data_IF_411769357607
#
_entry.id   IF_411769357607
#
_cell.length_a   1.000
_cell.length_b   1.000
_cell.length_c   1.000
_cell.angle_alpha   90.00
_cell.angle_beta   90.00
_cell.angle_gamma   90.00
#
_symmetry.space_group_name_H-M   'P 1'
#
loop_
_entity.id
_entity.type
_entity.pdbx_description
1 polymer ?
#
# COMPACT_ATOMS: atom_id res chain seq x y z
N UNK A 1 2.66 -4.17 27.88
CA UNK A 1 3.45 -3.49 26.95
C UNK A 1 3.94 -4.29 26.08
N UNK A 2 3.66 -4.41 25.03
CA UNK A 2 4.49 -5.20 23.95
C UNK A 2 4.53 -3.71 22.64
N UNK A 3 5.66 -3.58 22.35
CA UNK A 3 6.12 -2.41 22.02
C UNK A 3 5.60 -2.84 20.03
N UNK A 4 4.99 -2.31 19.63
CA UNK A 4 4.88 -2.67 18.17
C UNK A 4 6.29 -1.65 17.69
N UNK A 5 7.10 -1.89 17.45
CA UNK A 5 8.50 -1.41 16.31
C UNK A 5 7.79 -1.20 15.25
N UNK A 6 7.23 -0.19 15.34
CA UNK A 6 6.70 0.98 13.81
C UNK A 6 7.94 1.24 13.42
N UNK A 7 8.33 0.41 12.21
CA UNK A 7 9.76 0.89 11.06
C UNK A 7 9.33 1.85 11.03
N UNK A 8 9.96 3.30 11.23
CA UNK A 8 10.35 4.58 11.07
C UNK A 8 10.02 4.26 9.13
N UNK A 9 8.21 4.81 8.46
CA UNK A 9 8.43 4.79 7.32
C UNK A 9 9.18 5.95 7.16
N UNK A 10 10.97 5.94 6.65
CA UNK A 10 11.41 6.57 5.49
C UNK A 10 10.61 7.27 4.66
N UNK A 11 10.34 8.62 5.13
CA UNK A 11 9.86 9.39 3.78
C UNK A 11 10.75 9.44 3.02
N UNK A 12 11.06 8.70 1.66
CA UNK A 12 11.48 7.95 1.04
C UNK A 12 10.76 10.03 -0.26
N UNK A 13 11.77 10.59 -0.32
CA UNK A 13 11.64 11.49 -1.96
C UNK A 13 11.03 10.77 -3.12
N UNK A 14 10.75 9.46 -3.34
CA UNK A 14 10.12 8.80 -4.31
C UNK A 14 11.48 8.16 -5.37
N UNK A 15 12.66 8.41 -5.12
CA UNK A 15 13.90 7.96 -5.83
C UNK A 15 14.38 7.14 -5.42
N UNK A 16 14.07 6.12 -4.57
CA UNK A 16 14.12 4.66 -4.20
C UNK A 16 13.42 3.80 -4.66
N UNK A 17 13.58 2.69 -5.35
CA UNK A 17 13.03 1.58 -6.21
C UNK A 17 12.26 0.89 -5.19
N UNK A 18 10.93 0.84 -4.91
CA UNK A 18 10.17 0.05 -4.12
C UNK A 18 9.81 -1.13 -5.31
N UNK A 19 9.94 -2.46 -4.76
CA UNK A 19 8.67 -3.30 -5.09
C UNK A 19 7.74 -3.53 -3.92
N UNK A 20 6.46 -3.31 -4.24
CA UNK A 20 5.24 -3.70 -3.21
C UNK A 20 5.15 -5.40 -2.96
N UNK A 21 5.32 -6.11 -3.51
CA UNK A 21 5.46 -7.97 -4.00
C UNK A 21 3.87 -8.34 -3.23
N UNK A 22 3.39 -7.05 -4.01
CA UNK A 22 1.40 -7.72 -3.80
C UNK A 22 0.89 -8.69 -5.03
N UNK A 23 0.32 -9.96 -4.67
CA UNK A 23 -0.27 -10.45 -5.54
C UNK A 23 -1.62 -9.54 -6.43
N UNK A 24 -1.89 -10.36 -7.62
CA UNK A 24 -2.68 -9.40 -8.24
C UNK A 24 -4.10 -9.49 -7.47
N UNK A 25 -5.02 -8.44 -7.28
CA UNK A 25 -6.86 -8.28 -6.89
C UNK A 25 -7.49 -8.20 -7.99
N UNK A 26 -8.83 -8.23 -7.94
CA UNK A 26 -9.62 -8.01 -8.69
C UNK A 26 -10.20 -5.88 -8.85
N UNK A 27 -9.68 -5.73 -7.37
CA UNK A 27 -9.78 -4.29 -7.20
C UNK A 27 -8.58 -3.80 -6.42
N UNK A 28 -8.05 -2.65 -7.08
CA UNK A 28 -6.73 -1.75 -6.87
C UNK A 28 -7.20 -0.32 -6.27
N UNK A 29 -6.73 -0.17 -4.85
CA UNK A 29 -6.76 1.37 -4.87
C UNK A 29 -5.43 1.88 -4.55
N UNK A 30 -5.12 2.90 -5.16
CA UNK A 30 -4.11 4.10 -5.02
C UNK A 30 -4.05 5.13 -4.20
N UNK A 31 -3.71 5.28 -2.80
CA UNK A 31 -3.77 6.50 -2.36
C UNK A 31 -2.31 6.94 -1.90
N UNK A 32 -2.52 8.39 -1.58
CA UNK A 32 -1.44 9.25 -0.74
C UNK A 32 -1.18 9.52 1.24
N UNK A 33 -2.66 8.75 0.74
CA UNK A 33 -3.47 8.99 2.35
C UNK A 33 -3.16 7.81 3.00
N UNK A 34 -2.36 7.32 4.15
CA UNK A 34 -2.49 6.03 4.76
C UNK A 34 -4.03 6.21 5.60
N UNK A 35 -4.91 7.01 6.03
CA UNK A 35 -5.73 7.04 6.63
C UNK A 35 -7.04 6.31 6.01
N UNK A 36 -7.25 6.49 4.84
CA UNK A 36 -7.38 6.17 3.61
C UNK A 36 -7.62 4.68 3.36
N UNK A 37 -6.37 4.29 3.04
CA UNK A 37 -6.20 2.82 3.04
C UNK A 37 -6.76 2.68 4.10
N UNK A 38 -6.13 2.71 5.62
CA UNK A 38 -7.04 1.78 6.51
C UNK A 38 -8.46 2.05 6.72
N UNK A 39 -8.78 2.71 6.46
CA UNK A 39 -10.34 3.12 6.59
C UNK A 39 -10.91 1.57 5.67
N UNK A 40 -10.37 1.99 4.59
CA UNK A 40 -10.86 0.95 3.40
C UNK A 40 -10.89 -0.57 3.82
N UNK A 41 -9.32 -1.04 4.19
CA UNK A 41 -9.17 -2.14 4.47
C UNK A 41 -10.10 -2.69 5.89
N UNK A 42 -10.55 -1.37 6.76
CA UNK A 42 -11.36 -1.93 7.96
C UNK A 42 -12.90 -2.07 7.23
N UNK A 43 -13.34 -1.56 6.39
CA UNK A 43 -14.52 -1.51 5.85
C UNK A 43 -14.63 -3.15 5.23
N UNK A 44 -13.16 -3.04 4.20
CA UNK A 44 -13.91 -4.29 3.14
C UNK A 44 -13.38 -5.63 4.36
N UNK A 45 -12.69 -5.58 5.27
CA UNK A 45 -12.87 -7.14 6.46
C UNK A 45 -14.07 -7.55 6.67
N UNK A 46 -14.68 -6.60 6.75
CA UNK A 46 -16.24 -6.23 7.01
C UNK A 46 -17.26 -7.02 5.99
N UNK A 47 -16.93 -6.60 4.56
CA UNK A 47 -17.91 -7.34 3.38
C UNK A 47 -17.37 -8.38 2.42
N UNK A 48 -15.91 -8.73 2.61
CA UNK A 48 -15.30 -9.68 2.00
C UNK A 48 -15.44 -10.24 0.88
N UNK A 49 -16.25 -9.30 -0.45
CA UNK A 49 -16.71 -9.59 -1.70
C UNK A 49 -15.74 -9.96 -2.52
N UNK A 50 -14.83 -9.44 -2.70
CA UNK A 50 -13.55 -9.25 -3.35
C UNK A 50 -12.33 -9.30 -3.20
N UNK A 51 -11.10 -9.69 -3.76
CA UNK A 51 -9.66 -9.68 -3.68
C UNK A 51 -9.44 -7.87 -3.88
N UNK A 52 -8.96 -7.18 -2.71
CA UNK A 52 -8.74 -5.84 -2.82
C UNK A 52 -7.13 -5.80 -2.87
N UNK A 53 -6.61 -4.75 -3.35
CA UNK A 53 -5.07 -4.31 -3.17
C UNK A 53 -4.80 -2.91 -2.62
N UNK A 54 -4.43 -2.67 -1.58
CA UNK A 54 -4.13 -1.09 -1.19
C UNK A 54 -2.85 -0.84 -1.54
N UNK A 55 -2.43 0.49 -1.98
CA UNK A 55 -0.52 0.54 -1.76
C UNK A 55 -0.93 1.97 -1.36
N UNK A 56 0.40 2.58 -0.97
CA UNK A 56 0.55 4.13 -0.65
C UNK A 56 1.03 4.91 -2.11
N UNK A 57 0.72 5.32 -2.81
CA UNK A 57 0.90 5.94 -4.17
C UNK A 57 2.65 6.43 -3.94
N UNK A 58 2.80 7.23 -2.89
CA UNK A 58 3.92 7.65 -2.89
C UNK A 58 5.26 6.47 -3.00
N UNK A 59 4.99 5.48 -2.52
CA UNK A 59 6.18 4.08 -2.41
C UNK A 59 5.91 3.76 -4.30
N UNK A 60 4.99 3.81 -5.01
CA UNK A 60 5.25 3.93 -6.66
C UNK A 60 5.74 5.50 -6.86
N UNK A 61 6.25 5.85 -6.49
CA UNK A 61 7.18 7.51 -7.28
C UNK A 61 7.90 7.44 -8.49
N UNK A 62 8.99 6.44 -7.95
CA UNK A 62 9.73 5.90 -8.94
C UNK A 62 8.93 4.86 -10.34
N UNK A 63 9.75 5.75 -11.46
CA UNK A 63 9.15 4.74 -12.43
C UNK A 63 9.06 3.15 -12.43
N UNK A 64 10.30 2.81 -12.55
CA UNK A 64 10.49 0.79 -11.93
C UNK A 64 9.59 0.47 -10.79
N UNK A 65 9.16 0.98 -9.85
CA UNK A 65 8.14 0.40 -8.98
C UNK A 65 6.99 0.31 -9.60
N UNK A 66 6.80 1.46 -10.26
CA UNK A 66 5.06 1.33 -11.36
C UNK A 66 5.56 -0.40 -11.95
N UNK A 67 6.49 -0.32 -13.02
CA UNK A 67 6.46 -1.28 -13.14
C UNK A 67 6.49 -2.88 -12.77
N UNK A 68 7.30 -2.50 -11.34
CA UNK A 68 7.35 -3.85 -10.70
C UNK A 68 5.68 -4.55 -9.72
N UNK A 69 4.68 -3.23 -9.98
CA UNK A 69 3.68 -3.33 -9.39
C UNK A 69 2.48 -3.93 -10.22
N UNK A 70 2.82 -4.96 -11.60
CA UNK A 70 2.02 -5.16 -12.09
C UNK A 70 1.86 -6.36 -12.11
#
# INVERSE_FOLDING_TARGET
>A
MHLLAAMPGTITDGTEVVDLGQTPGEVVVLSAADTELACLAAAHRRVNAFSLRLANLLQLAHPLSVDLYG
#
